data_IF_784642975651
#
_entry.id   IF_784642975651
#
_cell.length_a   1.000
_cell.length_b   1.000
_cell.length_c   1.000
_cell.angle_alpha   90.00
_cell.angle_beta   90.00
_cell.angle_gamma   90.00
#
_symmetry.space_group_name_H-M   'P 1'
#
loop_
_entity.id
_entity.type
_entity.pdbx_description
1 polymer ?
#
# COMPACT_ATOMS: atom_id res chain seq x y z
N UNK A 1 47.37 -27.59 -47.43
CA UNK A 1 46.44 -27.08 -46.37
C UNK A 1 46.69 -25.60 -46.87
N UNK A 2 45.27 -25.42 -46.98
CA UNK A 2 44.80 -23.66 -47.56
C UNK A 2 44.92 -22.70 -45.61
N UNK A 3 45.71 -21.39 -46.06
CA UNK A 3 45.21 -20.63 -44.86
C UNK A 3 43.70 -20.87 -44.20
N UNK A 4 43.24 -21.06 -45.41
CA UNK A 4 41.30 -21.02 -44.56
C UNK A 4 41.40 -22.18 -43.87
N UNK A 5 41.75 -23.19 -43.46
CA UNK A 5 41.69 -24.53 -42.95
C UNK A 5 42.29 -24.28 -41.45
N UNK A 6 43.29 -23.85 -41.16
CA UNK A 6 43.74 -23.36 -40.07
C UNK A 6 42.99 -22.27 -38.91
N UNK A 7 41.67 -21.36 -39.37
CA UNK A 7 40.97 -20.56 -38.71
C UNK A 7 39.59 -21.22 -37.97
N UNK A 8 38.64 -22.59 -39.13
CA UNK A 8 37.30 -23.09 -38.60
C UNK A 8 38.18 -24.02 -37.27
N UNK A 9 39.33 -24.59 -36.78
CA UNK A 9 39.78 -25.37 -35.57
C UNK A 9 40.16 -24.56 -34.65
N UNK A 10 39.76 -23.47 -34.55
CA UNK A 10 39.91 -22.49 -32.61
C UNK A 10 38.84 -23.31 -32.11
N UNK A 11 39.22 -24.15 -30.78
CA UNK A 11 38.64 -24.23 -29.96
C UNK A 11 37.61 -23.30 -29.16
N UNK A 12 36.47 -23.29 -29.72
CA UNK A 12 35.69 -22.48 -29.23
C UNK A 12 35.74 -22.36 -27.64
N UNK A 13 36.11 -21.14 -26.69
CA UNK A 13 36.44 -21.47 -25.42
C UNK A 13 35.25 -21.83 -24.84
N UNK A 14 34.91 -22.87 -24.49
CA UNK A 14 33.95 -23.55 -23.62
C UNK A 14 33.92 -23.33 -22.41
N UNK A 15 34.83 -23.10 -21.29
CA UNK A 15 34.77 -22.27 -20.52
C UNK A 15 34.29 -20.79 -20.25
N UNK A 16 34.71 -20.12 -21.24
CA UNK A 16 34.35 -18.38 -21.09
C UNK A 16 32.61 -18.76 -21.40
N UNK A 17 32.27 -19.58 -22.49
CA UNK A 17 30.37 -19.77 -22.33
C UNK A 17 30.27 -20.64 -21.31
N UNK A 18 30.61 -21.05 -20.28
CA UNK A 18 29.83 -21.70 -19.53
C UNK A 18 30.05 -20.50 -18.05
N UNK A 19 31.22 -19.98 -18.12
CA UNK A 19 31.18 -18.51 -17.06
C UNK A 19 30.00 -17.58 -17.24
N UNK A 20 30.02 -17.13 -18.66
CA UNK A 20 28.85 -16.17 -18.94
C UNK A 20 27.46 -16.50 -18.77
N UNK A 21 27.05 -18.34 -19.03
CA UNK A 21 26.03 -18.57 -18.33
C UNK A 21 25.49 -18.45 -17.12
N UNK A 22 26.77 -18.96 -16.37
CA UNK A 22 26.57 -18.71 -14.64
C UNK A 22 26.29 -17.20 -14.37
N UNK A 23 26.99 -16.55 -15.26
CA UNK A 23 27.02 -14.72 -14.07
C UNK A 23 25.09 -14.51 -14.93
N UNK A 24 24.70 -15.12 -15.75
CA UNK A 24 22.98 -14.44 -16.50
C UNK A 24 22.23 -15.57 -15.55
N UNK A 25 22.61 -17.07 -15.00
CA UNK A 25 21.63 -17.63 -14.03
C UNK A 25 21.55 -17.17 -13.03
N UNK A 26 23.06 -16.56 -12.04
CA UNK A 26 22.96 -16.10 -10.81
C UNK A 26 22.04 -14.20 -11.21
N UNK A 27 22.36 -13.69 -12.16
CA UNK A 27 21.72 -12.27 -12.55
C UNK A 27 19.88 -12.55 -12.45
N UNK A 28 19.54 -13.66 -13.24
CA UNK A 28 18.15 -14.00 -13.14
C UNK A 28 17.52 -14.41 -11.50
N UNK A 29 18.35 -14.87 -10.89
CA UNK A 29 18.18 -15.26 -9.41
C UNK A 29 17.86 -13.81 -9.08
N UNK A 30 18.89 -13.42 -8.75
CA UNK A 30 19.00 -12.12 -8.01
C UNK A 30 17.49 -11.17 -8.53
N UNK A 31 17.22 -11.47 -9.36
CA UNK A 31 15.82 -10.47 -10.36
C UNK A 31 14.75 -10.93 -9.46
N UNK A 32 14.45 -12.44 -9.82
CA UNK A 32 13.65 -13.06 -9.32
C UNK A 32 13.14 -12.69 -7.45
N UNK A 33 14.49 -12.86 -7.16
CA UNK A 33 14.43 -12.40 -5.28
C UNK A 33 13.81 -11.37 -5.53
N UNK A 34 14.44 -10.14 -6.10
CA UNK A 34 13.61 -8.96 -5.64
C UNK A 34 12.60 -8.31 -6.00
N UNK A 35 12.31 -9.06 -7.38
CA UNK A 35 10.36 -9.10 -7.35
C UNK A 35 9.51 -9.44 -6.23
N UNK A 36 10.56 -10.67 -6.07
CA UNK A 36 9.18 -11.53 -4.52
C UNK A 36 9.73 -10.58 -3.64
N UNK A 37 10.80 -9.66 -3.42
CA UNK A 37 10.47 -9.56 -1.69
C UNK A 37 9.77 -7.93 -1.96
N UNK A 38 10.18 -7.47 -3.18
CA UNK A 38 9.02 -6.14 -3.66
C UNK A 38 7.59 -6.32 -3.19
N UNK A 39 7.24 -7.33 -4.39
CA UNK A 39 5.73 -7.89 -3.95
C UNK A 39 5.37 -8.31 -2.69
N UNK A 40 5.81 -8.73 -1.82
CA UNK A 40 5.53 -9.13 -0.33
C UNK A 40 5.84 -8.26 0.52
N UNK A 41 6.02 -6.72 0.53
CA UNK A 41 5.72 -5.43 1.13
C UNK A 41 4.49 -5.12 0.79
N UNK A 42 3.53 -5.75 1.19
CA UNK A 42 2.02 -4.96 1.33
C UNK A 42 2.13 -4.38 2.42
N UNK A 43 2.13 -3.04 2.03
CA UNK A 43 2.16 -2.01 3.49
C UNK A 43 0.39 -2.29 3.09
N UNK A 44 -0.06 -3.12 3.55
CA UNK A 44 -1.53 -2.84 4.46
C UNK A 44 -1.87 -1.83 5.19
N UNK A 45 -1.61 -0.73 4.10
CA UNK A 45 -2.28 0.85 6.01
C UNK A 45 -3.44 0.23 6.35
N UNK A 46 -3.42 0.78 7.59
CA UNK A 46 -4.28 0.29 8.76
C UNK A 46 -5.76 0.58 8.05
N UNK A 47 -6.05 -0.51 8.04
CA UNK A 47 -7.97 -0.11 7.60
C UNK A 47 -8.32 0.48 8.95
N UNK A 48 -8.45 1.84 8.26
CA UNK A 48 -8.95 2.70 9.84
C UNK A 48 -10.19 2.70 10.25
N UNK A 49 -10.61 1.78 10.82
CA UNK A 49 -11.50 1.47 11.77
C UNK A 49 -12.69 2.76 11.96
N UNK A 50 -13.49 3.09 10.93
CA UNK A 50 -14.27 4.09 10.91
C UNK A 50 -15.57 4.33 12.38
N UNK A 51 -16.02 2.88 12.89
CA UNK A 51 -16.84 2.79 13.49
C UNK A 51 -18.39 2.95 12.95
N UNK A 52 -19.21 2.68 13.83
CA UNK A 52 -20.89 2.34 13.22
C UNK A 52 -21.05 3.85 12.30
N UNK A 53 -21.96 3.86 11.35
CA UNK A 53 -22.42 5.22 10.90
C UNK A 53 -23.15 5.89 11.76
N UNK A 54 -23.18 6.92 11.94
CA UNK A 54 -24.26 8.17 13.05
C UNK A 54 -24.42 9.21 12.16
N UNK A 55 -25.94 9.56 12.84
CA UNK A 55 -26.04 11.10 12.28
C UNK A 55 -26.30 11.91 13.73
N UNK A 56 -25.42 12.73 13.27
CA UNK A 56 -25.36 13.96 14.20
C UNK A 56 -26.80 14.99 14.27
N UNK A 57 -27.43 15.15 15.54
CA UNK A 57 -28.79 16.22 15.10
C UNK A 57 -27.45 17.52 16.10
N UNK A 58 -28.11 18.41 15.36
CA UNK A 58 -27.05 19.83 16.36
C UNK A 58 -28.35 20.72 16.66
N UNK A 59 -28.69 21.27 17.91
CA UNK A 59 -29.66 22.03 18.42
C UNK A 59 -30.11 22.97 17.49
N UNK A 60 -28.86 23.56 16.34
CA UNK A 60 -29.37 24.12 14.87
C UNK A 60 -30.29 23.92 14.11
N UNK A 61 -30.75 22.31 14.18
CA UNK A 61 -31.64 21.71 13.29
C UNK A 61 -30.60 21.03 12.42
N UNK A 62 -29.25 20.93 12.20
CA UNK A 62 -28.45 20.95 11.29
C UNK A 62 -27.72 19.66 11.40
N UNK A 63 -28.17 18.39 10.32
CA UNK A 63 -27.66 17.02 10.57
C UNK A 63 -25.99 17.05 9.78
N UNK A 64 -25.61 16.53 10.60
CA UNK A 64 -24.17 15.93 10.42
C UNK A 64 -24.01 14.28 10.53
N UNK A 65 -23.49 14.26 9.36
CA UNK A 65 -23.25 12.78 8.53
C UNK A 65 -22.36 12.42 9.08
N UNK A 66 -21.77 11.05 9.81
CA UNK A 66 -20.77 10.94 10.43
C UNK A 66 -20.57 9.78 10.87
N UNK A 67 -19.34 9.18 11.39
CA UNK A 67 -19.04 8.04 11.96
C UNK A 67 -18.30 7.93 13.16
N UNK A 68 -18.48 6.87 14.48
CA UNK A 68 -18.26 7.35 15.48
C UNK A 68 -17.28 7.39 16.09
N UNK A 69 -15.91 6.86 15.62
CA UNK A 69 -14.79 6.89 16.28
C UNK A 69 -14.12 8.49 15.65
N UNK A 70 -14.72 9.08 14.59
CA UNK A 70 -14.77 10.43 13.82
C UNK A 70 -14.95 11.25 15.36
N UNK A 71 -15.63 11.02 16.26
CA UNK A 71 -16.19 12.16 17.41
C UNK A 71 -15.21 11.60 18.53
N UNK A 72 -15.13 12.99 19.09
CA UNK A 72 -14.07 12.75 20.37
C UNK A 72 -14.52 14.05 21.42
N UNK A 73 -15.03 13.25 22.84
CA UNK A 73 -14.79 14.28 23.44
C UNK A 73 -13.75 15.07 23.88
N UNK A 74 -13.64 16.33 24.01
CA UNK A 74 -12.82 17.05 24.69
C UNK A 74 -12.85 17.76 25.57
N UNK A 75 -12.61 17.73 26.81
CA UNK A 75 -13.11 19.71 27.95
C UNK A 75 -14.63 19.63 27.73
N UNK A 76 -15.58 18.25 28.38
CA UNK A 76 -16.88 18.26 27.53
C UNK A 76 -17.47 18.85 26.72
N UNK A 77 -16.77 19.47 25.58
CA UNK A 77 -17.55 19.10 24.33
C UNK A 77 -17.08 18.36 23.29
N UNK A 78 -18.84 17.80 22.97
CA UNK A 78 -18.30 16.73 21.43
C UNK A 78 -17.77 17.58 20.56
N UNK A 79 -16.65 16.55 19.95
CA UNK A 79 -15.71 17.30 18.68
C UNK A 79 -15.68 16.02 17.52
N UNK A 80 -16.26 16.57 16.23
CA UNK A 80 -15.86 16.12 14.96
C UNK A 80 -14.73 16.22 14.69
N UNK A 81 -13.72 15.65 14.75
CA UNK A 81 -12.22 15.44 14.09
C UNK A 81 -12.07 14.52 12.69
N UNK A 82 -12.34 15.36 11.68
CA UNK A 82 -12.61 14.57 9.89
C UNK A 82 -10.72 14.75 9.94
N UNK A 83 -10.21 14.32 8.96
CA UNK A 83 -8.92 14.33 8.44
C UNK A 83 -8.82 15.82 8.10
N UNK A 84 -9.71 16.60 7.69
CA UNK A 84 -9.28 18.25 7.14
C UNK A 84 -10.03 19.43 8.36
N UNK A 85 -11.00 18.47 8.54
CA UNK A 85 -12.22 19.63 9.36
C UNK A 85 -12.50 19.33 10.85
N UNK A 86 -12.26 20.22 11.66
CA UNK A 86 -12.93 19.82 13.27
C UNK A 86 -14.24 20.43 13.34
N UNK A 87 -14.92 20.02 13.66
CA UNK A 87 -16.44 20.75 14.07
C UNK A 87 -16.80 20.36 15.08
N UNK A 88 -17.54 21.61 16.01
CA UNK A 88 -17.98 21.46 17.56
C UNK A 88 -19.59 21.02 16.97
N UNK A 89 -19.79 20.03 17.71
CA UNK A 89 -20.74 19.23 17.87
C UNK A 89 -21.86 19.12 19.11
N UNK A 90 -20.79 19.74 19.68
CA UNK A 90 -21.61 19.94 21.65
C UNK A 90 -22.79 20.64 21.28
N UNK A 91 -23.68 19.55 22.58
CA UNK A 91 -25.14 19.54 22.40
C UNK A 91 -26.19 18.71 21.66
N UNK A 92 -25.03 18.66 20.34
CA UNK A 92 -26.05 17.22 19.23
C UNK A 92 -26.28 15.69 19.97
N UNK A 93 -27.40 15.58 19.43
CA UNK A 93 -27.86 14.08 19.67
C UNK A 93 -27.57 13.32 18.46
N UNK A 94 -26.77 12.18 18.96
CA UNK A 94 -26.17 11.20 18.49
C UNK A 94 -27.48 9.73 18.08
N UNK A 95 -27.79 9.88 16.57
CA UNK A 95 -28.93 8.75 16.43
C UNK A 95 -28.02 7.78 15.36
N UNK A 96 -28.36 6.67 15.98
CA UNK A 96 -27.42 5.31 15.22
C UNK A 96 -28.67 5.10 14.21
N UNK A 97 -28.04 5.22 12.95
CA UNK A 97 -29.46 5.27 11.41
C UNK A 97 -27.99 5.00 10.31
N UNK A 98 -28.58 3.37 9.91
CA UNK A 98 -28.11 2.97 8.50
C UNK A 98 -28.65 4.10 7.47
N UNK A 99 -27.42 5.42 6.89
CA UNK A 99 -27.86 6.21 6.25
C UNK A 99 -27.03 5.53 4.77
N UNK A 100 -27.88 5.12 3.91
CA UNK A 100 -27.21 4.91 2.27
C UNK A 100 -27.13 6.03 1.02
#
# INVERSE_FOLDING_TARGET
MSRFEKYHTKPKNQFASMTLILILACAAVMIGIYIYAKSSIVIEAPKKDLGEKIIIELPSGKQVFTYENLIVQKDDKLIYKGERNTLDLTGGVIKYEDWD
#
